data_IF_105171892284
#
_entry.id   IF_105171892284
#
_cell.length_a   1.000
_cell.length_b   1.000
_cell.length_c   1.000
_cell.angle_alpha   90.00
_cell.angle_beta   90.00
_cell.angle_gamma   90.00
#
_symmetry.space_group_name_H-M   'P 1'
#
loop_
_entity.id
_entity.type
_entity.pdbx_description
1 polymer ?
#
# COMPACT_ATOMS: atom_id res chain seq x y z
N UNK A 1 3.89 5.39 -19.49
CA UNK A 1 3.12 5.39 -18.29
C UNK A 1 1.76 5.83 -17.87
N UNK A 2 0.99 5.41 -17.62
CA UNK A 2 -0.11 6.70 -16.98
C UNK A 2 0.21 8.32 -16.37
N UNK A 3 -0.47 9.10 -16.13
CA UNK A 3 -0.45 9.90 -15.55
C UNK A 3 0.11 9.77 -14.25
N UNK A 4 -0.60 8.95 -13.44
CA UNK A 4 -0.56 8.40 -12.13
C UNK A 4 1.20 8.09 -11.91
N UNK A 5 1.35 7.05 -12.24
CA UNK A 5 2.64 6.58 -12.61
C UNK A 5 3.74 7.18 -12.95
N UNK A 6 3.49 8.56 -14.06
CA UNK A 6 4.43 9.48 -14.44
C UNK A 6 4.69 10.27 -13.06
N UNK A 7 4.05 10.66 -12.31
CA UNK A 7 3.84 12.01 -11.19
C UNK A 7 4.16 10.77 -9.68
N UNK A 8 4.29 9.70 -9.49
CA UNK A 8 4.73 9.11 -8.70
C UNK A 8 6.46 8.47 -8.66
N UNK A 9 6.46 8.65 -10.05
CA UNK A 9 7.99 8.34 -10.64
C UNK A 9 8.92 9.53 -9.84
N UNK A 10 8.06 10.79 -10.57
CA UNK A 10 8.73 12.01 -10.21
C UNK A 10 9.00 12.14 -8.56
N UNK A 11 7.90 11.94 -8.06
CA UNK A 11 7.42 12.12 -6.18
C UNK A 11 8.56 11.14 -5.74
N UNK A 12 9.04 9.96 -6.41
CA UNK A 12 10.39 9.19 -5.77
C UNK A 12 11.36 9.81 -6.07
N UNK A 13 11.43 10.07 -7.08
CA UNK A 13 13.15 10.14 -8.06
C UNK A 13 13.52 11.71 -7.27
N UNK A 14 12.64 12.64 -7.24
CA UNK A 14 12.80 14.12 -6.11
C UNK A 14 13.14 13.92 -4.91
N UNK A 15 12.50 12.97 -4.17
CA UNK A 15 12.51 12.80 -2.72
C UNK A 15 13.93 12.14 -2.71
N UNK A 16 13.96 11.36 -3.17
CA UNK A 16 15.42 10.54 -3.22
C UNK A 16 16.66 11.48 -3.18
N UNK A 17 16.44 12.38 -4.41
CA UNK A 17 17.25 13.23 -4.81
C UNK A 17 17.74 14.54 -3.72
N UNK A 18 16.23 14.66 -2.76
CA UNK A 18 16.56 15.42 -2.09
C UNK A 18 16.33 15.32 -0.63
N UNK A 19 16.17 14.18 -0.30
CA UNK A 19 15.95 13.07 1.29
C UNK A 19 16.99 12.25 1.11
N UNK A 20 17.02 11.55 2.49
CA UNK A 20 17.17 10.44 2.57
C UNK A 20 16.92 9.30 1.50
N UNK A 21 18.63 8.27 0.83
CA UNK A 21 18.78 7.80 -0.19
C UNK A 21 18.99 6.49 1.23
N UNK A 22 18.11 6.05 1.97
CA UNK A 22 17.70 4.58 2.36
C UNK A 22 15.90 4.06 1.78
N UNK A 23 16.14 2.41 1.65
CA UNK A 23 15.20 2.06 1.73
C UNK A 23 14.51 1.03 2.98
N UNK A 24 13.81 2.24 3.90
CA UNK A 24 13.55 1.82 5.41
C UNK A 24 12.06 1.35 5.39
N UNK A 25 12.08 -0.34 4.98
CA UNK A 25 10.80 -1.11 5.40
C UNK A 25 10.25 -0.96 6.75
N UNK A 26 11.39 -0.38 7.62
CA UNK A 26 10.39 -0.14 9.14
C UNK A 26 9.82 0.63 9.04
N UNK A 27 9.70 1.87 7.96
CA UNK A 27 8.85 2.83 8.10
C UNK A 27 7.48 2.67 7.69
N UNK A 28 6.34 2.86 8.30
CA UNK A 28 5.20 1.95 7.87
C UNK A 28 4.08 3.64 7.01
N UNK A 29 4.46 4.74 7.14
CA UNK A 29 3.77 5.86 6.12
C UNK A 29 5.09 6.91 5.74
N UNK A 30 5.75 6.27 4.48
CA UNK A 30 6.62 7.38 4.34
C UNK A 30 6.75 6.82 2.54
N UNK A 31 7.31 7.54 2.12
CA UNK A 31 8.14 7.31 0.62
C UNK A 31 9.00 6.54 0.44
N UNK A 32 10.35 6.51 1.31
CA UNK A 32 11.78 6.53 1.59
C UNK A 32 11.09 4.93 2.46
N UNK A 33 10.32 4.32 2.40
CA UNK A 33 10.10 2.85 2.71
C UNK A 33 10.36 2.04 2.02
N UNK A 34 10.51 2.25 0.47
CA UNK A 34 10.07 1.79 -0.87
C UNK A 34 9.40 0.45 -1.00
N UNK A 35 8.40 0.54 -0.63
CA UNK A 35 7.11 -0.38 -1.08
C UNK A 35 6.15 -0.39 -1.70
N UNK A 36 6.63 0.97 -2.78
CA UNK A 36 5.16 1.10 -3.84
C UNK A 36 4.09 1.54 -3.37
N UNK A 37 4.01 1.68 -1.50
CA UNK A 37 2.71 1.98 -1.06
C UNK A 37 2.21 3.15 -1.35
N UNK A 38 3.15 4.10 -0.63
CA UNK A 38 3.14 5.28 -0.54
C UNK A 38 3.49 6.02 -1.99
N UNK A 39 2.75 6.54 -2.78
CA UNK A 39 3.34 7.19 -4.13
C UNK A 39 3.54 8.82 -4.14
N UNK A 40 2.97 9.32 -2.62
CA UNK A 40 3.14 10.81 -2.29
C UNK A 40 3.91 11.32 -1.51
N UNK A 41 4.98 12.23 -1.49
CA UNK A 41 5.49 12.67 -0.30
C UNK A 41 4.51 12.89 1.40
N UNK A 42 4.71 11.88 2.29
CA UNK A 42 3.72 12.30 3.52
C UNK A 42 4.02 13.07 4.57
N UNK A 43 3.23 13.62 5.65
CA UNK A 43 3.73 14.20 6.66
C UNK A 43 5.43 13.74 6.90
N UNK A 44 5.35 12.44 7.29
CA UNK A 44 6.61 11.94 7.93
C UNK A 44 7.75 13.11 7.12
N UNK A 45 7.45 12.16 5.47
CA UNK A 45 8.63 12.60 4.23
C UNK A 45 9.14 13.85 4.53
N UNK A 46 8.02 14.58 4.65
CA UNK A 46 7.86 16.06 4.35
C UNK A 46 8.43 16.90 6.02
N UNK A 47 8.11 16.19 7.53
CA UNK A 47 9.22 16.62 8.36
C UNK A 47 10.51 16.37 8.21
N UNK A 48 10.86 14.90 7.41
CA UNK A 48 12.66 14.22 7.59
C UNK A 48 13.04 15.47 5.98
N UNK A 49 12.68 16.27 5.12
CA UNK A 49 13.18 17.21 4.39
C UNK A 49 13.26 18.71 5.46
N UNK A 50 12.40 18.92 5.94
CA UNK A 50 12.74 20.43 6.86
C UNK A 50 13.41 19.82 7.88
N UNK A 51 13.94 18.96 8.91
CA UNK A 51 14.85 18.73 9.35
C UNK A 51 16.10 18.56 8.59
N UNK A 52 16.34 17.94 7.32
CA UNK A 52 17.16 17.43 6.69
C UNK A 52 18.15 19.10 6.09
N UNK A 53 17.12 20.10 5.92
CA UNK A 53 17.31 21.21 5.30
C UNK A 53 17.27 22.30 6.00
N UNK A 54 17.47 21.75 7.62
CA UNK A 54 17.65 22.42 8.73
C UNK A 54 18.83 23.48 8.90
N UNK A 55 19.18 24.88 9.11
CA UNK A 55 20.27 25.51 9.29
C UNK A 55 21.28 25.05 10.06
N UNK A 56 20.80 24.58 11.43
CA UNK A 56 21.59 24.24 12.35
C UNK A 56 22.27 22.77 11.90
N UNK A 57 21.89 22.18 11.21
CA UNK A 57 22.73 20.48 10.12
C UNK A 57 23.34 21.50 8.87
N UNK A 58 24.86 21.22 8.95
CA UNK A 58 25.68 21.17 8.07
C UNK A 58 26.47 20.28 7.38
N UNK A 59 26.71 19.58 5.70
CA UNK A 59 27.85 18.77 5.33
C UNK A 59 29.14 18.90 6.20
N UNK A 60 29.24 17.86 6.46
CA UNK A 60 30.34 17.02 6.89
C UNK A 60 29.96 17.18 9.17
N UNK A 61 29.20 17.16 9.02
CA UNK A 61 28.45 16.76 10.83
C UNK A 61 28.92 15.18 10.88
N UNK A 62 29.56 14.94 12.32
CA UNK A 62 29.28 13.48 12.34
C UNK A 62 27.79 12.98 12.67
N UNK A 63 27.51 11.88 13.18
CA UNK A 63 26.36 11.21 13.36
C UNK A 63 26.02 11.39 15.11
N UNK A 64 27.11 11.47 15.53
CA UNK A 64 26.95 12.17 16.92
C UNK A 64 26.46 13.70 17.35
N UNK A 65 27.00 14.82 16.07
CA UNK A 65 26.68 16.44 16.05
C UNK A 65 25.22 16.40 15.78
N UNK A 66 24.56 15.39 14.76
CA UNK A 66 23.59 15.49 14.20
C UNK A 66 22.43 15.26 15.45
N UNK A 67 22.48 13.88 16.03
CA UNK A 67 21.83 13.89 16.97
C UNK A 67 22.03 15.13 18.24
N UNK A 68 22.82 15.56 18.78
CA UNK A 68 22.81 16.70 19.22
C UNK A 68 21.76 18.11 18.77
N UNK A 69 22.04 18.08 17.35
CA UNK A 69 21.22 18.93 16.94
C UNK A 69 19.43 18.36 17.24
N UNK A 70 19.25 17.41 16.26
CA UNK A 70 18.06 17.06 15.96
C UNK A 70 16.59 17.37 17.30
N UNK A 71 16.80 17.01 18.14
CA UNK A 71 15.89 17.33 19.28
C UNK A 71 15.64 19.15 19.22
N UNK A 72 16.40 19.79 19.37
CA UNK A 72 16.10 21.61 19.15
C UNK A 72 15.32 21.07 17.95
N UNK A 73 15.84 21.31 16.40
CA UNK A 73 15.05 21.11 15.00
C UNK A 73 13.54 20.61 15.10
N UNK A 74 13.62 19.51 15.92
CA UNK A 74 12.54 18.29 15.88
C UNK A 74 11.53 19.06 16.80
N UNK A 75 11.85 20.05 18.11
CA UNK A 75 10.83 20.79 18.55
C UNK A 75 10.14 22.12 18.23
N UNK A 76 10.84 22.33 17.07
CA UNK A 76 10.67 23.81 16.00
C UNK A 76 9.38 23.17 15.03
N UNK A 77 9.66 22.18 14.57
CA UNK A 77 8.85 21.73 12.88
C UNK A 77 8.01 20.54 13.37
N UNK A 78 7.93 20.08 14.90
CA UNK A 78 6.88 18.94 15.41
C UNK A 78 7.01 19.14 16.81
N UNK A 79 6.24 20.43 17.14
CA UNK A 79 5.91 20.44 18.27
C UNK A 79 5.36 19.08 19.07
N UNK A 80 4.33 18.63 18.42
CA UNK A 80 3.55 17.56 18.84
C UNK A 80 4.08 16.61 19.07
N UNK A 81 4.97 16.20 18.51
CA UNK A 81 6.45 15.02 18.42
C UNK A 81 6.60 14.75 20.20
N UNK A 82 6.94 15.97 21.10
CA UNK A 82 7.86 15.70 22.25
C UNK A 82 6.71 15.41 23.27
N UNK A 83 5.30 15.31 23.26
CA UNK A 83 4.26 14.33 24.14
C UNK A 83 4.18 12.87 23.70
N UNK A 84 5.32 12.64 22.90
CA UNK A 84 5.19 11.05 22.28
C UNK A 84 6.21 9.95 22.67
N UNK A 85 5.93 8.92 23.38
CA UNK A 85 6.99 8.01 23.66
C UNK A 85 7.09 7.41 22.31
N UNK A 86 8.73 7.30 22.27
CA UNK A 86 9.54 6.78 21.12
C UNK A 86 8.97 5.10 21.22
N UNK A 87 8.69 4.99 19.43
CA UNK A 87 8.93 3.59 19.15
C UNK A 87 10.13 3.36 18.63
N UNK A 88 10.66 2.26 19.00
CA UNK A 88 11.90 2.66 17.95
C UNK A 88 12.08 0.72 17.33
N UNK A 89 11.91 1.27 16.05
CA UNK A 89 11.41 -0.19 15.28
C UNK A 89 13.44 -0.69 14.99
N UNK A 90 13.26 -1.74 14.86
CA UNK A 90 14.24 -2.67 14.61
C UNK A 90 15.10 -2.96 13.25
N UNK A 91 16.18 -2.85 13.25
CA UNK A 91 16.36 -3.36 11.32
C UNK A 91 15.67 -4.21 10.65
N UNK A 92 15.39 -3.36 9.71
CA UNK A 92 15.23 -4.22 8.56
C UNK A 92 16.66 -5.54 7.84
N UNK A 93 16.52 -6.50 8.06
CA UNK A 93 18.06 -7.41 7.55
C UNK A 93 17.50 -7.23 6.35
N UNK A 94 18.78 -7.16 5.60
CA UNK A 94 18.86 -6.84 4.16
C UNK A 94 18.66 -8.24 3.21
N UNK A 95 18.50 -9.01 3.47
CA UNK A 95 18.01 -10.62 3.50
C UNK A 95 16.39 -10.81 3.65
N UNK A 96 15.78 -10.18 4.47
CA UNK A 96 14.40 -9.63 4.24
C UNK A 96 14.19 -8.80 3.13
N UNK A 97 14.41 -8.21 2.91
CA UNK A 97 14.24 -7.05 1.61
C UNK A 97 14.35 -7.66 0.38
N UNK A 98 15.87 -8.06 0.45
CA UNK A 98 16.14 -9.07 -0.66
C UNK A 98 14.62 -10.03 -1.00
N UNK A 99 14.50 -10.79 -0.31
CA UNK A 99 13.15 -11.68 -0.34
C UNK A 99 11.72 -11.18 -0.98
N UNK A 100 11.98 -10.05 -0.52
CA UNK A 100 10.85 -9.12 -0.25
C UNK A 100 10.73 -8.60 -1.95
N UNK A 101 11.56 -8.74 -2.50
CA UNK A 101 11.90 -7.47 -4.13
C UNK A 101 12.14 -8.85 -4.88
N UNK A 102 12.38 -9.67 -4.62
CA UNK A 102 12.40 -11.27 -5.56
C UNK A 102 10.94 -11.66 -5.56
N UNK A 103 10.34 -11.44 -4.33
CA UNK A 103 8.85 -12.04 -4.27
C UNK A 103 8.07 -11.27 -5.27
N UNK A 104 7.97 -9.92 -5.14
CA UNK A 104 7.05 -8.81 -6.00
C UNK A 104 7.49 -8.15 -7.47
N UNK A 105 8.91 -8.16 -6.97
CA UNK A 105 9.44 -8.04 -8.61
C UNK A 105 9.31 -8.28 -9.64
N UNK A 106 9.76 -7.59 -10.78
CA UNK A 106 9.50 -8.16 -12.34
C UNK A 106 10.39 -9.49 -12.55
N UNK A 107 10.60 -10.23 -13.42
CA UNK A 107 11.47 -10.76 -14.17
C UNK A 107 11.70 -12.12 -13.10
N UNK A 108 11.16 -12.49 -12.43
CA UNK A 108 11.25 -13.67 -11.16
C UNK A 108 10.29 -15.06 -11.95
N UNK A 109 11.04 -16.15 -11.83
CA UNK A 109 9.32 -16.89 -12.10
C UNK A 109 8.71 -17.29 -10.96
N UNK A 110 7.58 -17.76 -11.18
CA UNK A 110 7.01 -18.01 -10.14
C UNK A 110 6.96 -18.98 -9.21
N UNK A 111 7.90 -20.23 -9.11
CA UNK A 111 8.66 -20.98 -8.10
C UNK A 111 9.70 -20.06 -7.16
N UNK A 112 10.41 -19.03 -7.65
CA UNK A 112 11.21 -18.15 -7.47
C UNK A 112 10.69 -17.10 -6.34
N UNK A 113 9.81 -16.71 -6.54
CA UNK A 113 8.78 -15.83 -6.11
C UNK A 113 8.08 -16.56 -4.64
N UNK A 114 7.95 -17.98 -5.10
CA UNK A 114 7.07 -18.53 -4.07
C UNK A 114 8.06 -18.36 -2.47
N UNK A 115 9.18 -19.47 -3.29
CA UNK A 115 10.09 -19.47 -2.47
C UNK A 115 10.78 -18.14 -1.68
N UNK A 116 11.04 -16.78 -2.09
CA UNK A 116 11.41 -15.77 -1.78
C UNK A 116 10.41 -15.07 -0.89
N UNK A 117 8.87 -15.15 -0.74
CA UNK A 117 7.89 -15.10 -0.18
C UNK A 117 7.93 -15.71 0.90
N UNK A 118 8.38 -16.75 1.12
CA UNK A 118 8.57 -17.77 2.52
C UNK A 118 9.70 -17.46 3.20
N UNK A 119 10.38 -17.44 2.69
CA UNK A 119 11.76 -16.98 3.16
C UNK A 119 11.96 -15.30 3.78
N UNK A 120 11.11 -14.65 3.52
CA UNK A 120 10.55 -13.30 3.78
C UNK A 120 9.53 -13.35 5.44
N UNK A 121 8.65 -14.27 5.00
CA UNK A 121 8.03 -15.16 6.01
C UNK A 121 8.92 -15.40 7.54
N UNK A 122 9.78 -16.40 6.67
CA UNK A 122 11.04 -16.98 7.63
C UNK A 122 11.07 -15.78 8.70
N UNK A 123 12.51 -15.22 7.95
CA UNK A 123 12.85 -14.23 8.49
C UNK A 123 12.12 -13.05 9.67
N UNK A 124 10.96 -12.46 9.19
CA UNK A 124 9.78 -11.86 9.74
C UNK A 124 9.35 -12.49 11.23
N UNK A 125 9.33 -14.08 11.03
CA UNK A 125 8.86 -14.68 12.53
C UNK A 125 10.26 -14.85 13.26
N UNK A 126 11.19 -15.04 12.52
CA UNK A 126 12.53 -15.41 13.37
C UNK A 126 13.02 -13.75 14.19
N UNK A 127 12.40 -12.91 13.28
CA UNK A 127 12.88 -11.44 14.19
C UNK A 127 12.10 -11.33 15.15
N UNK A 128 10.79 -11.73 15.09
CA UNK A 128 9.93 -11.76 16.50
C UNK A 128 8.54 -10.65 16.26
N UNK A 129 8.43 -9.92 14.50
CA UNK A 129 7.60 -8.93 13.96
C UNK A 129 6.29 -9.10 14.16
N UNK A 130 5.38 -8.09 14.86
CA UNK A 130 4.34 -7.92 14.64
C UNK A 130 3.83 -6.92 13.90
N UNK A 131 4.45 -5.84 13.28
CA UNK A 131 4.50 -4.79 12.75
C UNK A 131 4.06 -4.75 11.41
N UNK A 132 3.73 -3.93 10.47
CA UNK A 132 3.49 -4.29 8.69
C UNK A 132 4.45 -4.79 7.76
N UNK A 133 6.20 -4.87 7.75
CA UNK A 133 6.71 -5.55 7.81
C UNK A 133 6.42 -7.22 7.49
N UNK A 134 5.95 -7.59 8.66
CA UNK A 134 5.16 -9.13 8.66
C UNK A 134 4.30 -9.29 7.75
N UNK A 135 3.29 -7.77 7.61
CA UNK A 135 1.61 -8.24 7.01
C UNK A 135 2.38 -7.22 5.37
N UNK A 136 3.11 -7.24 5.51
CA UNK A 136 3.42 -6.96 3.49
C UNK A 136 4.19 -8.76 3.49
N UNK A 137 4.82 -9.14 4.09
CA UNK A 137 5.36 -10.39 3.85
C UNK A 137 3.99 -11.08 3.30
N UNK A 138 2.91 -10.97 4.51
CA UNK A 138 1.81 -11.65 4.12
C UNK A 138 1.09 -11.51 2.76
N UNK A 139 0.77 -10.46 2.84
CA UNK A 139 -0.03 -9.70 1.44
C UNK A 139 1.30 -10.40 -0.26
N UNK A 140 2.16 -10.17 0.23
CA UNK A 140 3.27 -10.13 -0.93
C UNK A 140 2.77 -11.72 -1.02
N UNK A 141 2.64 -13.16 0.03
CA UNK A 141 2.22 -14.15 -0.87
C UNK A 141 1.02 -14.57 -0.82
N UNK A 142 0.00 -13.46 -0.54
CA UNK A 142 -1.35 -13.92 -1.09
C UNK A 142 -1.43 -13.44 -2.01
N UNK A 143 -0.45 -12.03 -3.06
CA UNK A 143 -0.64 -11.53 -4.41
C UNK A 143 -0.26 -12.97 -5.43
N UNK A 144 0.75 -13.45 -4.79
CA UNK A 144 1.62 -14.56 -5.51
C UNK A 144 0.33 -16.23 -5.76
N UNK A 145 0.49 -16.47 -4.69
CA UNK A 145 -1.38 -17.70 -4.38
C UNK A 145 -1.85 -17.58 -5.19
N UNK A 146 -2.41 -16.13 -5.78
CA UNK A 146 -3.81 -15.93 -5.53
C UNK A 146 -4.62 -16.64 -7.28
N UNK A 147 -3.47 -17.07 -8.22
CA UNK A 147 -4.12 -17.74 -9.21
C UNK A 147 -4.13 -19.27 -9.00
N UNK A 148 -2.72 -19.92 -8.07
CA UNK A 148 -2.74 -21.55 -7.64
C UNK A 148 -3.43 -21.59 -6.72
N UNK A 149 -3.61 -20.79 -5.84
CA UNK A 149 -4.41 -21.46 -4.41
C UNK A 149 -4.95 -20.34 -3.90
N UNK A 150 -5.91 -19.87 -4.46
CA UNK A 150 -7.00 -18.55 -3.51
C UNK A 150 -7.56 -18.86 -2.17
N UNK A 151 -7.38 -20.06 -1.96
CA UNK A 151 -7.51 -20.34 -0.86
C UNK A 151 -6.39 -19.74 0.51
N UNK A 152 -5.16 -20.29 0.20
CA UNK A 152 -4.23 -20.03 0.82
C UNK A 152 -4.25 -18.23 0.67
N UNK A 153 -4.59 -17.58 -0.50
CA UNK A 153 -3.92 -16.55 -0.27
C UNK A 153 -5.21 -15.71 0.46
N UNK A 154 -6.46 -16.27 0.17
CA UNK A 154 -7.52 -15.58 1.38
C UNK A 154 -6.59 -15.51 2.52
N UNK A 155 -6.57 -16.60 3.09
CA UNK A 155 -5.91 -16.58 4.41
C UNK A 155 -4.09 -15.50 4.94
N UNK A 156 -3.58 -15.59 3.53
CA UNK A 156 -2.50 -14.32 3.61
C UNK A 156 -3.18 -12.81 3.77
N UNK A 157 -4.19 -12.86 2.88
CA UNK A 157 -4.63 -11.33 3.21
C UNK A 157 -5.38 -11.51 4.25
N UNK A 158 -5.82 -12.10 5.28
CA UNK A 158 -6.84 -11.74 6.46
C UNK A 158 -5.29 -12.00 6.98
N UNK A 159 -4.47 -12.43 7.15
CA UNK A 159 -3.40 -12.32 8.02
C UNK A 159 -2.78 -11.30 7.57
N UNK A 160 -2.71 -10.39 6.49
CA UNK A 160 -1.97 -8.85 6.57
C UNK A 160 -3.18 -7.82 6.83
N UNK A 161 -4.41 -8.08 6.71
CA UNK A 161 -5.18 -7.02 7.43
C UNK A 161 -4.99 -6.86 9.10
N UNK A 162 -4.69 -8.13 9.52
CA UNK A 162 -4.52 -8.55 10.78
C UNK A 162 -3.65 -7.57 11.43
N UNK A 163 -2.24 -7.70 10.73
CA UNK A 163 -1.25 -7.06 11.31
C UNK A 163 -1.40 -5.26 10.56
N UNK A 164 -1.72 -5.11 9.80
CA UNK A 164 -1.74 -3.62 9.26
C UNK A 164 -2.97 -2.99 9.94
N UNK A 165 -3.87 -3.70 10.48
CA UNK A 165 -5.01 -2.87 11.64
C UNK A 165 -4.09 -2.61 12.68
N UNK A 166 -3.40 -3.40 13.45
CA UNK A 166 -2.76 -3.37 14.33
C UNK A 166 -1.34 -2.08 14.16
N UNK A 167 -0.85 -1.80 13.47
CA UNK A 167 0.09 -1.11 12.98
C UNK A 167 -0.12 0.09 12.54
N UNK A 168 0.28 1.20 13.71
CA UNK A 168 -0.41 2.60 12.98
C UNK A 168 0.46 3.40 12.17
N UNK A 169 -0.04 3.60 11.44
CA UNK A 169 0.36 4.45 9.97
C UNK A 169 0.14 3.58 8.83
N UNK A 170 0.13 1.97 8.58
CA UNK A 170 -0.20 1.66 7.41
C UNK A 170 -1.75 1.27 7.15
N UNK A 171 -2.39 2.58 7.42
CA UNK A 171 -3.88 2.77 6.98
C UNK A 171 -4.30 2.01 5.11
N UNK A 172 -3.03 2.91 4.42
CA UNK A 172 -3.13 2.61 3.24
C UNK A 172 -2.80 1.14 2.13
N UNK A 173 -1.75 0.58 3.34
CA UNK A 173 -1.15 -0.81 3.31
C UNK A 173 -2.85 -1.56 3.41
N UNK A 174 -3.24 -1.30 4.52
CA UNK A 174 -4.49 -1.87 4.35
C UNK A 174 -5.90 -1.82 3.61
N UNK A 175 -5.94 -0.45 3.17
CA UNK A 175 -6.92 -0.21 1.75
C UNK A 175 -6.18 -0.86 1.43
N UNK A 176 -5.48 -1.32 0.26
CA UNK A 176 -5.26 -2.63 -0.69
C UNK A 176 -4.90 -4.24 -0.38
N UNK A 177 -5.14 -4.26 0.80
CA UNK A 177 -5.39 -5.82 1.12
C UNK A 177 -7.18 -5.59 1.10
N UNK A 178 -7.87 -4.77 1.71
CA UNK A 178 -8.71 -4.22 1.53
C UNK A 178 -9.47 -4.68 0.03
N UNK A 179 -8.87 -4.36 -0.46
CA UNK A 179 -8.91 -4.42 -2.55
C UNK A 179 -9.45 -6.36 -2.59
N UNK A 180 -8.72 -6.72 -1.95
CA UNK A 180 -7.96 -8.13 -2.23
C UNK A 180 -9.50 -9.10 -1.51
N UNK A 181 -9.61 -8.81 0.34
CA UNK A 181 -10.23 -8.94 0.88
C UNK A 181 -11.91 -9.10 0.19
N UNK A 182 -12.61 -7.74 -0.64
CA UNK A 182 -13.77 -7.09 -1.03
C UNK A 182 -14.11 -8.16 -2.46
N UNK A 183 -12.68 -7.85 -3.44
CA UNK A 183 -13.04 -9.17 -4.50
C UNK A 183 -12.95 -10.28 -4.05
N UNK A 184 -12.87 -11.00 -2.98
CA UNK A 184 -13.24 -12.28 -2.75
C UNK A 184 -14.61 -12.24 -2.43
N UNK A 185 -15.04 -11.17 -1.74
CA UNK A 185 -16.62 -11.14 -1.44
C UNK A 185 -17.79 -11.16 -2.24
N UNK A 186 -17.07 -10.30 -3.16
CA UNK A 186 -18.01 -10.09 -4.38
C UNK A 186 -17.94 -11.17 -5.02
N UNK A 187 -16.71 -12.00 -5.08
CA UNK A 187 -17.23 -13.36 -6.19
C UNK A 187 -18.23 -14.49 -5.13
N UNK A 188 -18.14 -14.57 -3.96
CA UNK A 188 -19.21 -15.08 -3.02
C UNK A 188 -20.14 -14.56 -3.27
N UNK A 189 -20.44 -13.46 -3.66
CA UNK A 189 -22.08 -12.54 -4.08
C UNK A 189 -22.54 -12.00 -3.09
N UNK A 190 -21.19 -12.07 -1.69
CA UNK A 190 -21.50 -11.36 -0.73
C UNK A 190 -21.37 -9.83 -0.29
N UNK A 191 -22.22 -9.37 -1.49
CA UNK A 191 -22.06 -7.52 -1.36
C UNK A 191 -22.01 -6.81 -0.27
N UNK A 192 -22.82 -7.55 1.10
CA UNK A 192 -22.84 -6.20 2.21
C UNK A 192 -21.63 -6.31 2.90
N UNK A 193 -20.65 -8.15 2.98
CA UNK A 193 -19.59 -7.73 3.61
C UNK A 193 -18.10 -7.27 2.41
N UNK A 194 -19.07 -6.94 0.94
CA UNK A 194 -17.97 -6.44 0.28
C UNK A 194 -17.59 -4.69 0.45
N UNK A 195 -19.04 -3.77 0.73
CA UNK A 195 -19.27 -2.72 1.06
C UNK A 195 -18.57 -2.51 2.60
N UNK A 196 -18.76 -3.07 3.24
CA UNK A 196 -18.08 -2.87 4.66
C UNK A 196 -16.79 -2.91 4.43
N UNK A 197 -16.12 -3.92 3.75
CA UNK A 197 -14.07 -3.79 3.87
C UNK A 197 -14.17 -3.00 2.93
N UNK A 198 -15.01 -2.21 2.22
CA UNK A 198 -14.47 -1.05 1.24
C UNK A 198 -14.73 0.34 1.90
N UNK A 199 -15.97 0.63 2.45
CA UNK A 199 -16.00 2.01 2.84
C UNK A 199 -15.38 2.46 3.92
N UNK A 200 -14.32 1.99 4.49
CA UNK A 200 -13.40 2.86 5.45
C UNK A 200 -12.59 3.43 4.69
N UNK A 201 -11.79 2.53 3.25
CA UNK A 201 -11.02 3.00 2.80
C UNK A 201 -10.87 4.14 1.89
N UNK A 202 -11.85 4.06 1.35
CA UNK A 202 -12.01 5.26 0.10
C UNK A 202 -11.54 6.54 0.15
N UNK A 203 -11.73 7.39 1.54
CA UNK A 203 -11.24 8.64 1.56
C UNK A 203 -9.86 8.98 2.23
N UNK A 204 -9.29 7.74 2.48
CA UNK A 204 -7.86 7.04 2.77
C UNK A 204 -7.15 7.04 1.52
N UNK A 205 -7.76 6.35 0.43
CA UNK A 205 -6.55 6.44 -0.94
C UNK A 205 -7.25 7.73 -1.87
N UNK A 206 -8.21 8.39 -1.34
CA UNK A 206 -8.53 9.56 -2.27
C UNK A 206 -7.18 10.90 -1.44
N UNK A 207 -7.08 10.72 -0.13
CA UNK A 207 -6.80 11.99 0.48
C UNK A 207 -4.50 11.36 0.26
N UNK A 208 -4.72 9.73 -0.20
CA UNK A 208 -3.21 9.35 -0.48
C UNK A 208 -2.90 9.66 -2.24
N UNK A 209 -3.83 10.54 -2.36
CA UNK A 209 -3.82 10.70 -4.42
C UNK A 209 -3.61 9.18 -5.35
N UNK A 210 -4.22 8.27 -4.86
CA UNK A 210 -4.07 6.96 -5.43
C UNK A 210 -4.77 7.00 -6.04
N UNK A 211 -4.73 6.97 -7.17
CA UNK A 211 -6.06 6.78 -8.28
C UNK A 211 -5.94 5.63 -8.28
N UNK A 212 -5.35 4.77 -8.49
CA UNK A 212 -5.16 2.61 -8.89
C UNK A 212 -5.56 2.45 -7.61
N UNK A 213 -5.61 2.81 -6.49
CA UNK A 213 -6.16 2.17 -5.25
C UNK A 213 -7.74 2.80 -5.27
N UNK A 214 -8.23 3.79 -5.53
CA UNK A 214 -9.07 4.88 -5.26
C UNK A 214 -10.22 4.55 -6.34
N UNK A 215 -9.96 4.10 -7.70
CA UNK A 215 -10.30 3.57 -8.82
C UNK A 215 -11.26 2.12 -8.75
N UNK A 216 -10.21 1.11 -8.02
CA UNK A 216 -10.10 0.20 -7.85
C UNK A 216 -11.39 -0.37 -6.80
N UNK A 217 -11.26 0.59 -5.60
CA UNK A 217 -11.71 0.51 -4.45
C UNK A 217 -13.29 0.99 -5.14
N UNK A 218 -13.43 2.02 -5.63
CA UNK A 218 -15.08 2.11 -6.22
C UNK A 218 -15.29 1.30 -7.02
N UNK A 219 -14.76 0.63 -7.80
CA UNK A 219 -15.16 -0.01 -9.08
C UNK A 219 -15.92 -1.70 -8.16
N UNK A 220 -14.71 -1.96 -7.28
CA UNK A 220 -15.37 -3.40 -6.48
C UNK A 220 -16.78 -2.77 -5.34
N UNK A 221 -16.62 -1.71 -4.98
CA UNK A 221 -18.57 -0.86 -4.24
C UNK A 221 -19.43 -0.78 -5.42
N UNK A 222 -18.86 -0.38 -6.73
CA UNK A 222 -20.22 -0.79 -7.80
C UNK A 222 -20.50 -2.02 -7.67
N UNK A 223 -19.78 -3.05 -7.99
CA UNK A 223 -20.00 -4.78 -8.27
C UNK A 223 -20.89 -5.03 -6.80
N UNK A 224 -20.00 -4.78 -5.52
CA UNK A 224 -21.31 -5.16 -4.08
C UNK A 224 -22.71 -4.20 -3.96
N UNK A 225 -22.54 -3.07 -4.59
CA UNK A 225 -23.82 -2.18 -4.63
C UNK A 225 -24.76 -2.90 -5.22
N UNK A 226 -24.16 -3.30 -6.56
CA UNK A 226 -25.53 -4.28 -7.87
C UNK A 226 -25.85 -5.58 -6.81
N UNK A 227 -24.54 -6.04 -5.80
CA UNK A 227 -25.13 -7.46 -5.17
C UNK A 227 -25.97 -7.01 -4.46
N UNK A 228 -25.96 -5.86 -4.02
CA UNK A 228 -27.23 -5.36 -3.08
C UNK A 228 -28.54 -5.32 -3.27
N UNK A 229 -28.70 -4.95 -4.72
CA UNK A 229 -29.95 -4.40 -5.31
C UNK A 229 -30.12 -2.69 -5.27
N UNK A 230 -28.75 -2.25 -5.29
CA UNK A 230 -28.83 -0.74 -5.30
C UNK A 230 -28.16 -0.60 -6.85
N UNK A 231 -28.57 -0.62 -7.74
CA UNK A 231 -27.98 -0.55 -9.15
C UNK A 231 -27.74 1.23 -9.84
N UNK A 232 -29.24 1.60 -9.12
CA UNK A 232 -28.65 2.93 -9.58
C UNK A 232 -27.80 3.75 -9.02
N UNK A 233 -26.76 4.05 -7.47
CA UNK A 233 -26.39 3.78 -6.73
C UNK A 233 -25.03 3.39 -7.56
N UNK A 234 -24.88 2.05 -7.62
CA UNK A 234 -23.91 1.12 -8.50
C UNK A 234 -23.10 2.04 -9.92
N UNK A 235 -23.92 2.42 -10.87
CA UNK A 235 -23.76 3.24 -12.30
C UNK A 235 -23.26 4.50 -11.52
N UNK A 236 -23.79 5.16 -10.53
CA UNK A 236 -22.99 6.64 -10.51
C UNK A 236 -21.94 6.34 -9.94
N UNK A 237 -21.59 5.55 -9.08
CA UNK A 237 -20.24 4.71 -8.57
C UNK A 237 -19.17 4.62 -9.26
N UNK A 238 -19.60 3.53 -10.74
CA UNK A 238 -18.78 2.89 -11.65
C UNK A 238 -18.53 4.49 -12.84
N UNK A 239 -19.43 5.15 -13.04
CA UNK A 239 -19.19 6.30 -13.61
C UNK A 239 -17.85 7.21 -12.83
N UNK A 240 -18.15 7.99 -12.04
CA UNK A 240 -17.09 8.35 -10.51
C UNK A 240 -16.04 7.83 -10.71
N UNK A 241 -15.96 6.47 -10.95
CA UNK A 241 -14.57 5.86 -11.04
C UNK A 241 -13.97 5.82 -11.64
N UNK A 242 -14.60 5.89 -13.31
CA UNK A 242 -14.06 6.03 -14.57
C UNK A 242 -12.31 7.24 -14.44
N UNK A 243 -12.90 8.36 -14.05
CA UNK A 243 -12.17 9.84 -14.03
C UNK A 243 -10.69 9.47 -13.34
N UNK A 244 -11.00 8.57 -12.31
CA UNK A 244 -9.92 7.91 -11.60
C UNK A 244 -9.29 7.19 -11.98
N UNK A 245 -9.92 6.18 -12.76
CA UNK A 245 -8.98 4.91 -14.00
C UNK A 245 -8.54 5.32 -14.83
N UNK A 246 -8.86 6.59 -15.65
CA UNK A 246 -7.84 7.60 -16.63
C UNK A 246 -6.68 8.01 -16.01
N UNK A 247 -6.95 8.39 -15.15
CA UNK A 247 -5.63 8.88 -14.66
C UNK A 247 -4.38 8.06 -14.02
N UNK A 248 -5.53 6.92 -13.09
CA UNK A 248 -4.28 5.98 -12.39
C UNK A 248 -3.63 4.78 -13.60
N UNK A 249 -4.36 4.02 -14.29
CA UNK A 249 -4.59 2.73 -15.26
C UNK A 249 -3.96 3.71 -16.73
N UNK A 250 -3.98 4.66 -17.02
CA UNK A 250 -3.85 5.21 -18.13
C UNK A 250 -4.87 5.09 -19.40
N UNK A 251 -4.29 4.75 -20.39
CA UNK A 251 -5.01 4.17 -21.94
C UNK A 251 -6.22 3.72 -21.83
N UNK A 252 -7.58 4.00 -22.40
CA UNK A 252 -8.16 3.29 -22.63
C UNK A 252 -8.82 1.75 -22.41
N UNK A 253 -7.44 1.13 -23.39
CA UNK A 253 -7.97 -0.33 -22.90
C UNK A 253 -7.12 -0.58 -21.78
N UNK A 254 -6.61 -0.70 -21.13
CA UNK A 254 -5.94 -0.84 -19.48
C UNK A 254 -7.13 -0.51 -18.41
N UNK A 255 -7.94 0.67 -18.93
CA UNK A 255 -9.09 1.03 -18.06
C UNK A 255 -10.39 0.08 -18.34
N UNK A 256 -10.77 -0.41 -19.68
CA UNK A 256 -11.44 -0.95 -20.12
C UNK A 256 -10.86 -2.90 -19.40
N UNK A 257 -9.84 -3.06 -19.18
CA UNK A 257 -9.05 -4.25 -18.95
C UNK A 257 -9.77 -4.67 -17.53
N UNK A 258 -9.70 -3.33 -16.53
CA UNK A 258 -9.61 -3.27 -15.06
C UNK A 258 -11.16 -3.68 -14.91
N UNK A 259 -11.91 -2.92 -15.64
CA UNK A 259 -13.40 -2.90 -15.15
C UNK A 259 -13.40 -4.26 -15.85
N UNK A 260 -13.39 -4.73 -16.87
CA UNK A 260 -13.54 -6.40 -17.15
C UNK A 260 -13.39 -7.30 -15.83
N UNK A 261 -12.16 -7.09 -15.46
CA UNK A 261 -11.59 -7.79 -14.45
C UNK A 261 -12.34 -7.63 -13.47
N UNK A 262 -12.71 -6.80 -12.96
CA UNK A 262 -13.46 -6.39 -11.74
C UNK A 262 -15.00 -7.06 -11.47
N UNK A 263 -15.73 -6.38 -12.98
CA UNK A 263 -16.71 -6.93 -13.33
C UNK A 263 -17.41 -8.80 -13.69
N UNK A 264 -16.14 -9.50 -13.96
CA UNK A 264 -16.07 -10.79 -14.07
C UNK A 264 -15.70 -11.31 -12.64
N UNK A 265 -15.70 -10.72 -11.82
CA UNK A 265 -15.75 -11.21 -10.10
C UNK A 265 -17.38 -11.73 -10.10
N UNK A 266 -18.26 -10.64 -10.38
CA UNK A 266 -19.40 -10.54 -9.53
C UNK A 266 -20.86 -11.78 -10.13
N UNK A 267 -21.30 -12.67 -9.38
CA UNK A 267 -21.90 -13.73 -9.77
C UNK A 267 -23.33 -13.20 -10.64
N UNK A 268 -23.55 -12.17 -10.59
CA UNK A 268 -24.60 -11.23 -11.70
C UNK A 268 -24.13 -11.87 -13.08
N UNK A 269 -22.86 -11.70 -13.35
CA UNK A 269 -22.10 -11.16 -14.56
C UNK A 269 -22.11 -12.22 -15.46
N UNK A 270 -21.38 -13.22 -14.49
CA UNK A 270 -20.79 -14.83 -14.83
C UNK A 270 -21.82 -15.18 -16.21
N UNK A 271 -23.23 -15.04 -15.94
CA UNK A 271 -23.85 -15.76 -17.07
C UNK A 271 -24.12 -14.90 -18.49
N UNK A 272 -23.67 -13.74 -18.25
CA UNK A 272 -24.06 -12.61 -19.33
C UNK A 272 -22.31 -12.38 -20.51
N UNK A 273 -21.56 -13.50 -20.58
CA UNK A 273 -20.38 -13.20 -21.32
C UNK A 273 -20.81 -14.45 -22.64
#
# INVERSE_FOLDING_TARGET
ASPQEVRDCLHEELAQAIGPLNDLYRLPDSVFNDDNVHTVLTGFDMMMLKAYYSPELRSGMTRGQVSQALPQILNRINPAGNGRAAKFATRTPKAWAQAVQTALGPGSKTSQRITAANQALKIANAMGWNDHRLAFAHYASGRIMLASDPKAAFQHFVAADRYYAATPGADLHRAYVATQLAAHAVTQGDGVRALALIGPHIDRAARSENAVLLSTLLLLRAEALDLTGRSAEARTVRLDSLGWARYGFGPDWAVRAKLREISSLSPLKKGRL
#
